data_IF_780742306247
#
_entry.id   IF_780742306247
#
_cell.length_a   1.000
_cell.length_b   1.000
_cell.length_c   1.000
_cell.angle_alpha   90.00
_cell.angle_beta   90.00
_cell.angle_gamma   90.00
#
_symmetry.space_group_name_H-M   'P 1'
#
loop_
_entity.id
_entity.type
_entity.pdbx_description
1 polymer ?
#
# COMPACT_ATOMS: atom_id res chain seq x y z
N UNK A 1 24.83 -3.77 58.21
CA UNK A 1 23.67 -3.45 57.82
C UNK A 1 23.48 -3.38 56.13
N UNK A 2 21.76 -3.69 55.49
CA UNK A 2 21.85 -4.38 54.73
C UNK A 2 20.84 -3.26 54.02
N UNK A 3 21.41 -2.08 53.14
CA UNK A 3 20.38 -1.46 52.82
C UNK A 3 20.73 -0.55 51.86
N UNK A 4 21.14 -0.54 50.28
CA UNK A 4 21.19 -0.05 48.88
C UNK A 4 20.65 -0.57 47.98
N UNK A 5 19.27 -1.63 48.07
CA UNK A 5 19.22 -1.75 46.84
C UNK A 5 17.44 -1.37 45.99
N UNK A 6 16.77 -0.69 47.05
CA UNK A 6 15.35 -0.53 46.33
C UNK A 6 15.50 0.95 45.72
N UNK A 7 16.52 2.01 45.41
CA UNK A 7 16.94 2.75 44.56
C UNK A 7 17.00 2.27 42.90
N UNK A 8 17.76 1.36 43.06
CA UNK A 8 17.68 0.34 41.50
C UNK A 8 16.75 -0.42 41.39
N UNK A 9 15.70 -0.85 41.63
CA UNK A 9 14.12 -1.49 41.49
C UNK A 9 13.48 -0.41 41.08
N UNK A 10 13.13 0.94 41.76
CA UNK A 10 12.00 2.04 41.56
C UNK A 10 13.08 2.64 40.34
N UNK A 11 13.89 2.74 40.28
CA UNK A 11 14.83 3.59 39.01
C UNK A 11 14.49 2.72 37.70
N UNK A 12 14.80 1.31 37.76
CA UNK A 12 14.36 0.49 36.53
C UNK A 12 12.73 0.37 35.97
N UNK A 13 11.79 0.70 37.62
CA UNK A 13 10.85 0.81 36.85
C UNK A 13 10.32 1.88 36.43
N UNK A 14 11.13 3.02 36.43
CA UNK A 14 10.64 4.46 36.14
C UNK A 14 11.27 4.38 34.88
N UNK A 15 12.49 3.67 34.36
CA UNK A 15 13.05 3.54 33.20
C UNK A 15 12.06 2.99 32.20
N UNK A 16 11.28 1.70 32.32
CA UNK A 16 10.70 0.85 31.86
C UNK A 16 9.55 1.33 31.27
N UNK A 17 8.57 2.44 32.60
CA UNK A 17 7.72 3.77 32.31
C UNK A 17 7.93 4.52 31.11
N UNK A 18 8.79 5.14 31.15
CA UNK A 18 9.36 6.11 30.09
C UNK A 18 9.63 5.50 28.86
N UNK A 19 10.12 4.82 29.12
CA UNK A 19 10.50 3.75 27.60
C UNK A 19 9.35 3.20 26.99
N UNK A 20 8.73 2.76 27.94
CA UNK A 20 6.82 2.40 26.99
C UNK A 20 6.18 3.88 26.82
N UNK A 21 6.05 4.79 27.76
CA UNK A 21 5.27 5.64 26.96
C UNK A 21 6.09 6.78 25.82
N UNK A 22 7.57 6.58 25.84
CA UNK A 22 8.14 7.27 24.47
C UNK A 22 7.47 6.51 23.13
N UNK A 23 7.71 4.75 23.66
CA UNK A 23 7.37 4.28 22.39
C UNK A 23 6.40 4.09 22.07
N UNK A 24 4.99 3.86 22.49
CA UNK A 24 3.79 4.29 22.26
C UNK A 24 2.90 5.46 21.64
N UNK A 25 3.70 7.17 21.70
CA UNK A 25 3.56 7.85 21.18
C UNK A 25 4.33 7.74 19.67
N UNK A 26 5.60 7.84 19.44
CA UNK A 26 5.97 7.06 18.57
C UNK A 26 5.34 5.88 17.13
N UNK A 27 4.77 4.90 17.81
CA UNK A 27 3.68 3.86 17.06
C UNK A 27 2.68 5.06 16.52
N UNK A 28 1.94 6.14 17.23
CA UNK A 28 0.67 6.13 16.46
C UNK A 28 1.85 7.10 14.74
N UNK A 29 2.63 7.98 14.96
CA UNK A 29 3.29 9.05 14.10
C UNK A 29 3.65 7.83 13.12
N UNK A 30 4.74 7.09 12.99
CA UNK A 30 4.70 6.07 12.13
C UNK A 30 3.63 5.33 11.34
N UNK A 31 2.24 4.66 11.68
CA UNK A 31 1.19 4.63 11.11
C UNK A 31 0.54 5.27 9.79
N UNK A 32 0.96 6.83 9.97
CA UNK A 32 0.87 7.52 9.05
C UNK A 32 1.56 7.56 7.78
N UNK A 33 2.71 7.24 8.14
CA UNK A 33 3.79 7.52 7.28
C UNK A 33 4.14 5.91 6.50
N UNK A 34 3.63 4.62 7.15
CA UNK A 34 3.38 3.36 7.07
C UNK A 34 2.66 4.08 5.94
N UNK A 35 1.54 4.06 6.01
CA UNK A 35 0.03 4.62 5.12
C UNK A 35 0.77 5.48 3.96
N UNK A 36 0.88 6.51 3.69
CA UNK A 36 1.88 7.03 2.74
C UNK A 36 2.63 6.11 1.86
N UNK A 37 3.53 4.98 2.20
CA UNK A 37 4.50 4.24 1.97
C UNK A 37 3.75 3.33 1.11
N UNK A 38 2.48 2.84 1.60
CA UNK A 38 1.60 1.57 0.89
C UNK A 38 0.82 2.39 -0.61
N UNK A 39 0.36 3.87 -0.27
CA UNK A 39 0.21 4.56 -1.26
C UNK A 39 0.82 4.86 -2.32
N UNK A 40 2.41 5.22 -2.16
CA UNK A 40 3.11 5.14 -3.08
C UNK A 40 3.90 4.09 -3.71
N UNK A 41 3.89 3.18 -2.80
CA UNK A 41 4.75 1.91 -3.78
C UNK A 41 2.48 1.51 -4.88
N UNK A 42 1.59 1.60 -4.39
CA UNK A 42 0.41 1.06 -5.27
C UNK A 42 0.59 1.91 -6.36
N UNK A 43 0.92 3.26 -6.40
CA UNK A 43 0.73 4.16 -7.39
C UNK A 43 2.26 4.21 -8.05
N UNK A 44 3.03 3.59 -7.63
CA UNK A 44 4.14 3.11 -8.86
C UNK A 44 4.06 1.19 -9.22
N UNK A 45 3.15 0.93 -8.57
CA UNK A 45 2.60 -0.89 -8.71
C UNK A 45 2.07 -0.12 -10.44
N UNK A 46 0.98 0.20 -10.24
CA UNK A 46 0.28 0.87 -11.01
C UNK A 46 0.70 1.31 -12.34
N UNK A 47 1.51 1.83 -12.18
CA UNK A 47 2.43 2.93 -13.23
C UNK A 47 3.16 1.84 -13.91
N UNK A 48 3.90 0.71 -13.36
CA UNK A 48 4.90 0.07 -13.34
C UNK A 48 4.01 -1.20 -14.63
N UNK A 49 2.85 -1.43 -14.30
CA UNK A 49 1.92 -2.37 -14.77
C UNK A 49 1.27 -1.57 -15.84
N UNK A 50 0.79 -0.67 -15.76
CA UNK A 50 0.51 0.14 -17.24
C UNK A 50 1.44 0.21 -18.44
N UNK A 51 3.01 0.46 -18.07
CA UNK A 51 3.53 0.68 -18.83
C UNK A 51 4.29 -0.75 -19.75
N UNK A 52 4.39 -1.90 -18.71
CA UNK A 52 4.59 -3.28 -19.00
C UNK A 52 3.80 -3.21 -20.33
N UNK A 53 2.35 -3.20 -19.87
CA UNK A 53 1.26 -4.16 -20.89
C UNK A 53 0.99 -3.12 -22.11
N UNK A 54 1.22 -2.03 -22.17
CA UNK A 54 1.15 -0.69 -23.08
C UNK A 54 2.31 -1.23 -23.83
N UNK A 55 3.52 -1.82 -23.14
CA UNK A 55 4.69 -1.60 -24.33
C UNK A 55 4.52 -2.99 -25.10
N UNK A 56 3.39 -4.21 -23.86
CA UNK A 56 3.38 -5.78 -24.91
C UNK A 56 2.49 -5.02 -26.09
N UNK A 57 1.48 -4.77 -25.72
CA UNK A 57 0.57 -4.18 -26.37
C UNK A 57 1.30 -3.49 -28.10
N UNK A 58 1.85 -2.51 -27.59
CA UNK A 58 2.73 -1.79 -28.76
C UNK A 58 3.67 -2.85 -29.62
N UNK A 59 4.16 -3.95 -29.09
CA UNK A 59 4.44 -5.02 -29.24
C UNK A 59 4.17 -5.82 -30.40
N UNK A 60 2.43 -5.65 -30.64
CA UNK A 60 1.57 -6.59 -31.04
C UNK A 60 0.43 -7.38 -30.61
N UNK A 61 0.99 -7.40 -29.28
CA UNK A 61 -0.26 -8.10 -28.26
C UNK A 61 -1.62 -7.15 -28.41
N UNK A 62 -2.77 -8.43 -28.67
CA UNK A 62 -4.30 -7.67 -28.27
C UNK A 62 -4.65 -7.71 -26.75
N UNK A 63 -4.52 -6.45 -26.40
CA UNK A 63 -5.38 -5.40 -25.27
C UNK A 63 -5.74 -6.51 -24.78
N UNK A 64 -7.26 -7.49 -25.01
CA UNK A 64 -8.02 -8.95 -24.56
C UNK A 64 -7.14 -9.80 -23.87
N UNK A 65 -5.98 -10.02 -24.56
CA UNK A 65 -5.38 -11.16 -24.37
C UNK A 65 -4.08 -10.76 -23.29
N UNK A 66 -4.00 -9.32 -23.42
CA UNK A 66 -2.55 -9.16 -22.59
C UNK A 66 -3.77 -8.43 -20.79
N UNK A 67 -4.84 -7.92 -20.81
CA UNK A 67 -5.62 -8.27 -19.38
C UNK A 67 -5.73 -9.84 -18.95
N UNK A 68 -6.00 -10.50 -19.99
CA UNK A 68 -6.15 -12.14 -19.04
C UNK A 68 -5.48 -12.93 -18.75
N UNK A 69 -3.82 -12.34 -19.67
CA UNK A 69 -2.74 -13.15 -19.47
C UNK A 69 -1.71 -12.30 -18.66
N UNK A 70 -1.99 -11.00 -17.84
CA UNK A 70 -1.05 -10.17 -17.16
C UNK A 70 0.13 -10.60 -16.64
N UNK A 71 -0.01 -11.98 -15.48
CA UNK A 71 0.99 -12.02 -15.13
C UNK A 71 2.26 -12.85 -16.11
N UNK A 72 1.58 -13.71 -17.07
CA UNK A 72 2.59 -14.22 -18.16
C UNK A 72 3.41 -13.09 -18.76
N UNK A 73 2.66 -11.72 -19.45
CA UNK A 73 3.18 -11.33 -20.09
C UNK A 73 3.98 -9.70 -18.92
N UNK A 74 4.00 -10.25 -17.71
CA UNK A 74 4.88 -9.14 -17.04
C UNK A 74 5.97 -10.06 -16.78
N UNK A 75 6.12 -11.85 -16.41
CA UNK A 75 6.90 -12.57 -16.42
C UNK A 75 7.78 -12.27 -17.97
N UNK A 76 7.61 -12.14 -18.66
CA UNK A 76 8.06 -12.46 -19.78
C UNK A 76 8.89 -11.25 -20.56
N UNK A 77 8.01 -9.99 -19.92
CA UNK A 77 9.01 -8.66 -20.26
C UNK A 77 10.33 -8.36 -19.66
N UNK A 78 10.73 -9.09 -18.25
CA UNK A 78 11.19 -9.56 -17.91
C UNK A 78 12.00 -7.75 -16.83
N UNK A 79 10.67 -6.67 -16.65
CA UNK A 79 11.17 -5.91 -16.32
C UNK A 79 10.56 -6.04 -14.68
N UNK A 80 10.07 -6.99 -14.31
CA UNK A 80 9.54 -7.38 -12.77
C UNK A 80 10.19 -8.45 -12.67
N UNK A 81 10.69 -8.30 -11.20
CA UNK A 81 11.51 -9.50 -10.53
C UNK A 81 10.66 -10.38 -10.04
N UNK A 82 9.48 -10.15 -9.54
CA UNK A 82 8.43 -11.26 -9.11
C UNK A 82 7.01 -10.32 -9.39
N UNK A 83 6.30 -11.29 -10.66
CA UNK A 83 5.50 -10.89 -11.31
C UNK A 83 4.45 -11.19 -10.31
N UNK A 84 4.34 -11.93 -9.28
CA UNK A 84 2.84 -12.34 -8.35
C UNK A 84 2.73 -11.30 -7.68
N UNK A 85 4.18 -10.94 -6.77
CA UNK A 85 3.55 -9.41 -6.00
C UNK A 85 3.52 -8.07 -6.45
N UNK A 86 3.67 -7.86 -7.65
CA UNK A 86 3.50 -6.50 -8.27
C UNK A 86 1.76 -6.68 -8.25
N UNK A 87 1.24 -7.78 -8.96
CA UNK A 87 -0.33 -8.13 -8.61
C UNK A 87 -1.10 -7.43 -7.95
N UNK A 88 0.01 -7.05 -6.69
CA UNK A 88 -1.06 -6.90 -5.43
C UNK A 88 -0.45 -5.42 -4.86
N UNK A 89 -1.60 -4.21 -4.54
CA UNK A 89 -1.28 -3.28 -3.69
C UNK A 89 -0.08 -3.14 -2.81
N UNK A 90 -0.05 -2.01 -1.50
CA UNK A 90 1.05 -2.12 -0.71
C UNK A 90 -0.13 -2.58 0.59
N UNK A 91 -1.30 -2.93 0.23
CA UNK A 91 -1.97 -3.43 1.68
C UNK A 91 -2.51 -5.17 1.00
N UNK A 92 -1.47 -5.59 -0.06
CA UNK A 92 -1.91 -7.15 -0.22
C UNK A 92 -3.07 -7.82 -0.67
N UNK A 93 -3.90 -6.52 -1.92
CA UNK A 93 -5.01 -6.77 -2.03
C UNK A 93 -4.95 -6.95 -3.93
N UNK A 94 -5.49 -7.68 -4.68
CA UNK A 94 -4.97 -8.15 -6.30
C UNK A 94 -5.44 -6.65 -6.97
N UNK A 95 -4.91 -6.16 -7.37
CA UNK A 95 -5.03 -5.11 -8.81
C UNK A 95 -6.36 -5.66 -9.63
N UNK A 96 -7.42 -4.49 -9.87
CA UNK A 96 -8.36 -4.93 -10.92
C UNK A 96 -8.23 -4.18 -12.51
N UNK A 97 -7.45 -4.71 -13.44
CA UNK A 97 -7.18 -4.34 -14.42
C UNK A 97 -8.52 -4.57 -15.33
N UNK A 98 -8.69 -3.42 -16.04
CA UNK A 98 -10.12 -2.89 -16.60
C UNK A 98 -9.39 -2.41 -18.41
N UNK A 99 -10.10 -2.63 -19.37
CA UNK A 99 -9.85 -2.10 -20.92
C UNK A 99 -10.71 -0.91 -20.98
N UNK A 100 -9.90 0.64 -20.56
CA UNK A 100 -10.92 1.84 -20.80
C UNK A 100 -10.74 2.24 -22.74
N UNK A 101 -11.48 2.14 -23.59
CA UNK A 101 -10.82 2.68 -24.62
C UNK A 101 -9.95 1.73 -25.38
N UNK A 102 -8.63 2.36 -25.42
CA UNK A 102 -7.43 2.17 -26.15
C UNK A 102 -6.17 1.49 -25.18
N UNK A 103 -6.67 2.06 -23.88
CA UNK A 103 -5.76 2.02 -22.38
C UNK A 103 -5.80 1.44 -21.68
N UNK A 104 -5.07 0.59 -21.13
CA UNK A 104 -5.58 -0.27 -19.74
C UNK A 104 -5.13 0.63 -18.19
N UNK A 105 -5.99 0.45 -17.96
CA UNK A 105 -6.02 1.12 -16.41
C UNK A 105 -6.17 0.07 -15.85
N UNK A 106 -5.26 0.10 -14.53
CA UNK A 106 -5.05 -0.75 -13.40
C UNK A 106 -5.81 -0.21 -11.85
N UNK A 107 -6.74 -0.97 -11.08
CA UNK A 107 -7.60 0.11 -10.19
C UNK A 107 -7.01 -0.46 -8.71
N UNK A 108 -6.68 -0.26 -7.56
CA UNK A 108 -6.99 -0.61 -6.38
C UNK A 108 -8.08 -0.22 -5.71
N UNK A 109 -8.87 -1.48 -4.89
CA UNK A 109 -9.98 -0.86 -4.07
C UNK A 109 -9.53 0.22 -3.14
N UNK A 110 -9.13 -0.13 -2.12
CA UNK A 110 -7.95 0.57 -1.14
C UNK A 110 -7.38 2.05 -2.28
N UNK A 111 -7.39 2.11 -2.92
CA UNK A 111 -6.78 3.73 -3.21
C UNK A 111 -8.38 4.40 -3.74
N UNK A 112 -9.03 3.73 -4.56
CA UNK A 112 -10.40 4.43 -4.69
C UNK A 112 -10.70 4.70 -3.54
N UNK A 113 -11.52 3.98 -2.79
CA UNK A 113 -12.00 4.24 -1.42
C UNK A 113 -10.87 5.72 -0.48
N UNK A 114 -9.64 5.48 -0.61
CA UNK A 114 -8.96 7.02 -0.02
C UNK A 114 -9.35 8.24 -0.44
N UNK A 115 -8.57 7.87 -2.05
CA UNK A 115 -9.19 9.16 -3.14
C UNK A 115 -10.47 9.42 -3.68
N UNK A 116 -11.64 8.95 -3.11
CA UNK A 116 -13.20 9.21 -2.82
C UNK A 116 -13.14 10.42 -2.60
N UNK A 117 -13.66 11.36 -3.15
CA UNK A 117 -13.44 12.38 -2.06
C UNK A 117 -14.81 12.32 -0.97
N UNK A 118 -14.11 12.86 0.53
CA UNK A 118 -14.88 12.63 1.66
C UNK A 118 -15.63 14.14 1.64
N UNK A 119 -16.42 13.53 0.32
CA UNK A 119 -17.77 14.93 -0.04
C UNK A 119 -18.96 14.46 1.47
N UNK A 120 -18.54 15.70 1.83
CA UNK A 120 -18.98 16.00 3.24
C UNK A 120 -20.65 15.88 2.56
N UNK A 121 -21.35 15.00 2.29
CA UNK A 121 -22.79 15.18 2.27
C UNK A 121 -23.67 13.94 2.68
N UNK A 122 -23.23 14.02 3.92
CA UNK A 122 -24.13 13.16 5.02
C UNK A 122 -24.38 13.76 6.15
N UNK A 123 -24.78 15.29 6.45
CA UNK A 123 -25.56 15.79 7.40
C UNK A 123 -26.53 16.87 6.67
N UNK A 124 -27.60 16.35 6.54
CA UNK A 124 -28.72 16.80 7.11
C UNK A 124 -30.09 15.27 6.60
N UNK A 125 -30.88 14.77 7.76
CA UNK A 125 -31.61 14.13 7.63
C UNK A 125 -33.27 15.40 7.13
N UNK A 126 -33.56 14.78 6.01
CA UNK A 126 -34.91 15.20 6.08
C UNK A 126 -35.98 15.16 7.48
N UNK A 127 -36.73 16.14 7.95
CA UNK A 127 -37.93 16.31 8.69
C UNK A 127 -37.83 17.74 9.10
#
# INVERSE_FOLDING_TARGET
>A
MKKKQALTLLEIMIVIVLIGLIGSVLGFSMKGSLDKGKIFKTERAIQLIEDTLMLEVAKGASITSVINKAETYLKNSGMVKNAENILKDGWGEPFNIEKKGDQISVTSKRLTELQAPHDDSSQKPQE
#
